data_IF_154004407173
#
_entry.id   IF_154004407173
#
_cell.length_a   1.000
_cell.length_b   1.000
_cell.length_c   1.000
_cell.angle_alpha   90.00
_cell.angle_beta   90.00
_cell.angle_gamma   90.00
#
_symmetry.space_group_name_H-M   'P 1'
#
loop_
_entity.id
_entity.type
_entity.pdbx_description
1 polymer ?
#
# COMPACT_ATOMS: atom_id res chain seq x y z
N UNK A 1 27.27 -35.70 52.08
CA UNK A 1 26.55 -35.42 53.59
C UNK A 1 25.92 -34.48 53.16
N UNK A 2 24.54 -34.52 53.90
CA UNK A 2 23.70 -33.70 54.38
C UNK A 2 22.98 -32.70 53.70
N UNK A 3 21.57 -32.81 53.36
CA UNK A 3 20.56 -33.26 53.71
C UNK A 3 20.12 -31.73 54.35
N UNK A 4 18.76 -31.68 53.45
CA UNK A 4 17.57 -31.17 54.50
C UNK A 4 17.31 -29.75 54.45
N UNK A 5 16.09 -28.90 54.74
CA UNK A 5 14.51 -28.92 54.71
C UNK A 5 14.05 -27.56 54.21
N UNK A 6 12.93 -27.69 53.74
CA UNK A 6 11.78 -27.15 53.62
C UNK A 6 11.08 -27.02 54.96
N UNK A 7 10.62 -26.34 55.47
CA UNK A 7 8.85 -26.11 54.78
C UNK A 7 8.45 -24.67 55.13
N UNK A 8 7.35 -24.14 53.91
CA UNK A 8 5.60 -24.08 54.78
C UNK A 8 5.46 -22.69 55.10
N UNK A 9 4.43 -22.05 54.66
CA UNK A 9 3.03 -21.19 55.33
C UNK A 9 3.56 -19.72 55.00
N UNK A 10 2.53 -19.54 54.63
CA UNK A 10 0.66 -19.25 54.87
C UNK A 10 -0.10 -17.67 54.19
N UNK A 11 -0.94 -18.17 53.75
CA UNK A 11 -1.75 -17.54 53.23
C UNK A 11 -2.83 -16.53 54.11
N UNK A 12 -3.46 -15.82 53.57
CA UNK A 12 -4.56 -15.06 53.67
C UNK A 12 -4.78 -13.45 53.73
N UNK A 13 -5.49 -13.31 52.65
CA UNK A 13 -6.72 -12.77 52.29
C UNK A 13 -6.95 -11.36 52.74
N UNK A 14 -8.08 -10.91 52.12
CA UNK A 14 -9.06 -10.44 51.82
C UNK A 14 -9.73 -8.69 52.49
N UNK A 15 -9.84 -8.53 51.30
CA UNK A 15 -11.66 -7.63 50.95
C UNK A 15 -11.34 -6.20 51.70
N UNK A 16 -11.84 -5.98 50.50
CA UNK A 16 -12.80 -4.68 50.05
C UNK A 16 -13.29 -3.35 51.05
N UNK A 17 -13.75 -2.45 50.63
CA UNK A 17 -14.85 -1.56 50.68
C UNK A 17 -15.60 -0.52 49.95
N UNK A 18 -16.24 -0.51 49.05
CA UNK A 18 -16.95 0.41 48.40
C UNK A 18 -17.57 1.37 49.58
N UNK A 19 -17.64 3.23 48.65
CA UNK A 19 -18.68 3.94 48.90
C UNK A 19 -19.03 5.01 48.15
N UNK A 20 -19.87 5.28 47.75
CA UNK A 20 -20.64 5.99 46.76
C UNK A 20 -20.52 7.42 47.36
N UNK A 21 -20.90 8.79 46.77
CA UNK A 21 -21.18 9.80 46.84
C UNK A 21 -22.06 10.34 45.64
N UNK A 22 -23.17 10.50 45.45
CA UNK A 22 -23.74 11.21 44.43
C UNK A 22 -23.76 12.38 44.32
N UNK A 23 -23.49 13.37 43.05
CA UNK A 23 -23.83 14.77 42.94
C UNK A 23 -24.24 14.71 41.61
N UNK A 24 -25.85 15.01 41.62
CA UNK A 24 -26.74 15.34 39.95
C UNK A 24 -26.19 16.73 40.11
N UNK A 25 -25.79 17.62 38.80
CA UNK A 25 -25.94 18.72 38.31
C UNK A 25 -26.74 18.48 36.60
N UNK A 26 -27.92 19.05 36.57
CA UNK A 26 -28.64 18.84 35.27
C UNK A 26 -28.55 20.14 34.73
N UNK A 27 -27.54 20.30 33.68
CA UNK A 27 -28.00 21.34 32.92
C UNK A 27 -28.30 20.64 31.42
N UNK A 28 -29.67 21.09 31.52
CA UNK A 28 -30.20 21.07 29.68
C UNK A 28 -29.74 21.93 28.89
N UNK A 29 -28.77 21.70 28.02
CA UNK A 29 -28.91 22.47 26.20
C UNK A 29 -29.53 21.58 25.46
N UNK A 30 -30.79 22.46 25.05
CA UNK A 30 -31.65 22.52 24.12
C UNK A 30 -30.61 22.88 22.89
N UNK A 31 -29.79 22.00 21.89
CA UNK A 31 -29.58 22.46 20.83
C UNK A 31 -30.34 21.61 19.86
N UNK A 32 -30.85 22.48 18.55
CA UNK A 32 -31.43 22.28 17.86
C UNK A 32 -31.25 21.46 16.71
N UNK A 33 -31.43 20.35 16.72
CA UNK A 33 -31.49 19.62 15.48
C UNK A 33 -31.20 19.88 13.96
N UNK A 34 -30.60 20.49 13.60
CA UNK A 34 -30.23 20.61 12.08
C UNK A 34 -30.17 19.12 11.27
N UNK A 35 -31.33 18.70 10.99
CA UNK A 35 -31.19 17.67 10.09
C UNK A 35 -30.20 17.57 8.63
N UNK A 36 -29.75 17.58 8.53
CA UNK A 36 -28.73 17.19 7.38
C UNK A 36 -28.97 16.29 6.52
N UNK A 37 -29.58 16.14 5.29
CA UNK A 37 -29.82 14.79 4.03
C UNK A 37 -28.58 14.37 4.38
N UNK A 38 -28.24 13.63 4.47
CA UNK A 38 -26.50 12.75 4.44
C UNK A 38 -27.29 11.54 3.13
N UNK A 39 -26.22 12.44 1.56
CA UNK A 39 -26.52 11.50 0.51
C UNK A 39 -25.73 10.17 0.10
N UNK A 40 -25.14 9.75 1.69
CA UNK A 40 -25.00 8.17 1.44
C UNK A 40 -24.78 7.79 2.48
N UNK A 41 -25.36 6.02 2.90
CA UNK A 41 -26.25 5.69 3.85
C UNK A 41 -24.85 5.80 5.23
N UNK A 42 -25.67 6.50 6.12
CA UNK A 42 -24.42 5.91 7.29
C UNK A 42 -23.50 5.30 7.91
N UNK A 43 -22.31 5.47 7.23
CA UNK A 43 -21.23 4.40 7.94
C UNK A 43 -20.52 5.60 8.34
N UNK A 44 -20.28 5.77 9.65
CA UNK A 44 -18.96 6.46 10.27
C UNK A 44 -18.42 6.32 9.53
N UNK A 45 -17.21 7.71 9.04
CA UNK A 45 -16.08 7.61 8.05
C UNK A 45 -15.29 7.24 9.35
N UNK A 46 -14.64 6.20 9.90
CA UNK A 46 -13.73 6.03 10.73
C UNK A 46 -12.35 6.86 10.82
N UNK A 47 -11.98 7.17 9.56
CA UNK A 47 -10.39 7.51 9.49
C UNK A 47 -10.36 9.08 9.15
N UNK A 48 -11.18 10.20 9.15
CA UNK A 48 -11.13 10.95 8.72
C UNK A 48 -10.61 12.04 9.64
N UNK A 49 -9.46 12.60 9.43
CA UNK A 49 -8.82 13.59 10.28
C UNK A 49 -8.91 15.10 10.02
N UNK A 50 -8.42 15.84 10.96
CA UNK A 50 -9.00 17.58 11.00
C UNK A 50 -7.42 17.86 9.57
N UNK A 51 -8.57 18.34 8.63
CA UNK A 51 -7.89 18.85 7.37
C UNK A 51 -8.30 17.83 6.12
N UNK A 52 -8.16 16.47 6.57
CA UNK A 52 -8.41 15.84 5.35
C UNK A 52 -9.72 15.94 4.50
N UNK A 53 -9.30 15.97 2.98
CA UNK A 53 -10.37 15.78 1.97
C UNK A 53 -10.87 14.58 1.32
N UNK A 54 -12.62 13.95 1.87
CA UNK A 54 -12.44 13.10 1.37
C UNK A 54 -12.44 12.81 -0.19
N UNK A 55 -12.01 11.28 -0.35
CA UNK A 55 -11.93 11.35 -1.81
C UNK A 55 -13.09 11.23 -2.14
N UNK A 56 -13.24 12.27 -3.38
CA UNK A 56 -14.55 12.73 -4.22
C UNK A 56 -15.38 11.91 -5.38
N UNK A 57 -16.25 11.67 -5.26
CA UNK A 57 -17.04 10.95 -6.82
C UNK A 57 -16.21 9.52 -6.29
N UNK A 58 -16.29 9.18 -5.07
CA UNK A 58 -15.74 8.10 -4.62
C UNK A 58 -17.44 7.07 -4.78
N UNK A 59 -16.95 6.04 -5.59
CA UNK A 59 -18.24 4.80 -5.68
C UNK A 59 -17.56 3.47 -5.92
N UNK A 60 -18.08 2.33 -5.43
CA UNK A 60 -17.32 1.09 -5.78
C UNK A 60 -18.00 0.34 -7.38
N UNK A 61 -17.20 0.47 -7.79
CA UNK A 61 -17.21 0.25 -9.81
C UNK A 61 -17.49 -1.19 -9.69
N UNK A 62 -16.95 -2.03 -9.12
CA UNK A 62 -17.52 -3.24 -8.84
C UNK A 62 -16.35 -4.41 -8.07
N UNK A 63 -16.51 -5.33 -7.90
CA UNK A 63 -15.73 -6.67 -7.42
C UNK A 63 -14.72 -7.33 -8.27
N UNK A 64 -13.58 -8.16 -7.70
CA UNK A 64 -13.12 -9.36 -8.75
C UNK A 64 -13.95 -10.14 -8.86
N UNK A 65 -14.10 -10.29 -10.08
CA UNK A 65 -14.98 -11.73 -10.77
C UNK A 65 -14.22 -12.85 -10.59
N UNK A 66 -13.00 -12.79 -10.68
CA UNK A 66 -11.86 -14.25 -10.48
C UNK A 66 -11.42 -14.16 -9.02
N UNK A 67 -12.02 -15.75 -8.45
CA UNK A 67 -12.30 -16.00 -7.34
C UNK A 67 -10.76 -16.18 -7.00
N UNK A 68 -10.05 -15.99 -7.64
CA UNK A 68 -8.13 -16.94 -7.40
C UNK A 68 -7.22 -15.42 -7.17
N UNK A 69 -7.99 -14.74 -7.46
CA UNK A 69 -8.01 -13.12 -6.83
C UNK A 69 -7.90 -12.85 -5.36
N UNK A 70 -7.70 -13.55 -4.03
CA UNK A 70 -7.86 -13.76 -3.16
C UNK A 70 -7.44 -12.67 -2.09
N UNK A 71 -6.14 -12.44 -2.55
CA UNK A 71 -5.00 -11.16 -1.60
C UNK A 71 -4.15 -10.21 -2.87
N UNK A 72 -5.25 -9.75 -3.64
CA UNK A 72 -4.34 -8.78 -4.34
C UNK A 72 -3.63 -7.82 -3.40
N UNK A 73 -2.64 -7.63 -3.59
CA UNK A 73 -1.42 -6.75 -3.49
C UNK A 73 -0.69 -6.24 -4.36
N UNK A 74 -1.14 -4.41 -4.88
CA UNK A 74 -0.78 -3.96 -5.67
C UNK A 74 -1.69 -3.54 -6.83
N UNK A 75 -1.59 -2.90 -7.77
CA UNK A 75 -2.33 -2.17 -9.02
C UNK A 75 -2.05 -1.57 -9.88
N UNK A 76 -1.57 -1.99 -10.87
CA UNK A 76 -1.10 -1.07 -12.54
C UNK A 76 -1.73 -1.01 -13.34
N UNK A 77 -1.80 0.09 -14.63
CA UNK A 77 -2.50 0.23 -15.42
C UNK A 77 -1.91 -0.47 -16.33
N UNK A 78 -2.15 -1.18 -17.10
CA UNK A 78 -1.88 -1.34 -18.46
C UNK A 78 -1.25 -0.86 -19.53
N UNK A 79 -0.44 -0.26 -19.93
CA UNK A 79 0.31 0.50 -21.15
C UNK A 79 -0.05 0.05 -22.48
N UNK A 80 -0.04 -1.36 -22.73
CA UNK A 80 -0.24 -2.00 -24.05
C UNK A 80 -1.64 -2.25 -24.15
N UNK A 81 -2.68 -2.28 -23.06
CA UNK A 81 -4.63 -2.68 -23.34
C UNK A 81 -5.17 -1.63 -22.64
N UNK A 82 -5.23 -0.73 -23.18
CA UNK A 82 -6.14 0.57 -22.74
C UNK A 82 -7.35 0.05 -22.19
N UNK A 83 -7.96 0.26 -20.69
CA UNK A 83 -8.90 -0.59 -19.51
C UNK A 83 -8.62 -1.61 -19.00
N UNK A 84 -7.37 -1.90 -19.13
CA UNK A 84 -6.55 -3.11 -18.36
C UNK A 84 -6.03 -2.83 -17.17
N UNK A 85 -6.21 -3.93 -16.26
CA UNK A 85 -5.18 -3.19 -15.18
C UNK A 85 -4.71 -4.65 -14.74
N UNK A 86 -3.76 -4.89 -14.19
CA UNK A 86 -3.13 -5.90 -13.34
C UNK A 86 -3.00 -6.07 -12.11
N UNK A 87 -3.28 -7.13 -11.43
CA UNK A 87 -2.95 -7.23 -9.64
C UNK A 87 -2.23 -8.75 -9.64
N UNK A 88 -1.32 -9.37 -8.59
CA UNK A 88 -1.09 -9.99 -7.87
C UNK A 88 -1.88 -10.63 -7.04
N UNK A 89 -1.53 -12.08 -6.25
CA UNK A 89 -1.76 -12.02 -5.02
C UNK A 89 -0.29 -12.00 -4.39
N UNK A 90 -0.84 -11.66 -3.12
CA UNK A 90 0.28 -11.57 -1.57
C UNK A 90 1.36 -13.00 -1.39
N UNK A 91 1.98 -13.21 -0.48
CA UNK A 91 2.94 -14.60 -0.53
C UNK A 91 2.29 -15.71 -0.02
N UNK A 92 2.92 -16.72 -0.59
CA UNK A 92 2.21 -18.09 -0.04
C UNK A 92 1.29 -18.75 -1.66
N UNK A 93 0.73 -17.63 -2.58
CA UNK A 93 0.39 -17.63 -3.87
C UNK A 93 0.99 -18.16 -4.78
N UNK A 94 0.14 -18.36 -5.79
CA UNK A 94 0.85 -19.04 -7.15
C UNK A 94 1.72 -17.56 -7.94
N UNK A 95 2.32 -17.97 -9.05
CA UNK A 95 3.29 -16.62 -9.67
C UNK A 95 2.81 -16.58 -11.04
N UNK A 96 1.14 -15.26 -10.49
CA UNK A 96 0.00 -15.58 -11.53
C UNK A 96 -0.46 -14.00 -11.73
N UNK A 97 0.10 -12.83 -12.61
CA UNK A 97 -0.49 -11.46 -13.11
C UNK A 97 -2.05 -12.06 -13.46
N UNK A 98 -2.89 -11.14 -12.46
CA UNK A 98 -4.39 -11.38 -13.02
C UNK A 98 -4.87 -9.74 -13.45
N UNK A 99 -5.63 -10.12 -14.99
CA UNK A 99 -5.81 -8.83 -15.44
C UNK A 99 -7.35 -9.20 -15.49
N UNK A 100 -7.82 -7.66 -15.42
CA UNK A 100 -9.14 -6.93 -14.94
C UNK A 100 -9.48 -5.52 -15.71
N UNK A 101 -10.76 -5.67 -15.56
CA UNK A 101 -11.27 -3.98 -16.01
C UNK A 101 -11.62 -3.19 -14.78
N UNK A 102 -11.87 -2.13 -14.85
CA UNK A 102 -12.43 -1.00 -13.49
C UNK A 102 -13.33 -0.85 -13.08
N UNK A 103 -14.21 -2.30 -13.81
CA UNK A 103 -15.59 -3.09 -12.80
C UNK A 103 -15.53 -4.23 -12.21
N UNK A 104 -14.01 -4.68 -12.08
CA UNK A 104 -13.43 -6.03 -11.76
C UNK A 104 -13.50 -7.47 -13.10
N UNK A 105 -14.24 -7.25 -14.08
CA UNK A 105 -14.53 -8.64 -14.92
C UNK A 105 -13.04 -8.84 -15.32
N UNK A 106 -12.80 -9.96 -14.92
CA UNK A 106 -12.00 -10.83 -15.07
C UNK A 106 -11.46 -10.99 -16.76
N UNK A 107 -10.37 -10.29 -17.40
CA UNK A 107 -9.86 -10.28 -18.58
C UNK A 107 -9.00 -11.12 -18.68
N UNK A 108 -8.02 -12.27 -18.07
CA UNK A 108 -6.79 -12.93 -18.41
C UNK A 108 -5.92 -13.41 -17.38
N UNK A 109 -5.50 -14.40 -17.07
CA UNK A 109 -4.71 -14.88 -15.84
C UNK A 109 -3.07 -15.10 -16.93
N UNK A 110 -2.30 -14.79 -16.66
CA UNK A 110 -0.95 -14.96 -16.77
C UNK A 110 0.25 -15.43 -16.03
N UNK A 111 0.25 -16.77 -16.16
CA UNK A 111 1.78 -17.31 -15.32
C UNK A 111 2.57 -16.58 -15.60
N UNK A 112 3.65 -16.16 -14.47
CA UNK A 112 4.74 -15.89 -14.21
C UNK A 112 5.91 -16.83 -14.40
N UNK A 113 6.78 -17.16 -15.42
CA UNK A 113 7.64 -18.32 -15.49
C UNK A 113 9.20 -18.15 -15.03
N UNK A 114 10.02 -19.18 -14.47
CA UNK A 114 11.15 -18.79 -13.86
C UNK A 114 11.52 -18.23 -12.34
N UNK A 115 10.57 -17.99 -11.53
CA UNK A 115 10.53 -16.99 -10.25
C UNK A 115 9.74 -17.97 -9.33
N UNK A 116 9.26 -17.51 -8.20
CA UNK A 116 8.90 -17.87 -7.05
C UNK A 116 8.17 -17.01 -6.19
N UNK A 117 6.74 -17.03 -6.16
CA UNK A 117 6.07 -15.52 -5.41
C UNK A 117 6.75 -16.22 -3.24
N UNK A 118 7.96 -15.56 -3.52
CA UNK A 118 8.34 -15.51 -1.72
C UNK A 118 6.75 -14.51 -0.70
N UNK A 119 7.10 -13.04 -1.30
CA UNK A 119 6.38 -12.03 -0.56
C UNK A 119 6.01 -10.70 -1.52
N UNK A 120 5.40 -11.25 -2.59
CA UNK A 120 5.41 -10.24 -3.62
C UNK A 120 3.92 -9.45 -3.19
N UNK A 121 4.55 -7.79 -3.06
CA UNK A 121 4.04 -6.88 -2.52
C UNK A 121 3.49 -5.85 -3.21
N UNK A 122 4.46 -5.33 -4.42
CA UNK A 122 4.04 -4.36 -5.40
C UNK A 122 4.43 -4.92 -6.37
N UNK A 123 3.84 -3.65 -7.33
CA UNK A 123 3.81 -3.78 -9.27
C UNK A 123 4.29 -2.62 -9.73
N UNK A 124 5.28 -2.42 -10.68
CA UNK A 124 4.89 -1.60 -11.36
C UNK A 124 5.23 -1.19 -12.73
N UNK A 125 4.87 -0.80 -13.24
CA UNK A 125 4.41 -0.58 -14.76
C UNK A 125 5.46 0.88 -15.61
N UNK A 126 6.38 1.02 -16.45
CA UNK A 126 6.95 1.64 -16.78
C UNK A 126 8.19 1.39 -17.89
N UNK A 127 8.85 2.66 -17.78
CA UNK A 127 10.02 2.44 -18.89
C UNK A 127 10.84 1.31 -18.57
N UNK A 128 11.89 0.41 -19.44
CA UNK A 128 12.34 -0.61 -19.64
C UNK A 128 13.79 -0.58 -20.78
N UNK A 129 14.26 -1.63 -20.54
CA UNK A 129 15.54 -1.25 -22.03
C UNK A 129 14.57 -1.93 -23.26
N UNK A 130 13.21 -2.28 -23.21
CA UNK A 130 12.80 -3.41 -23.96
C UNK A 130 11.54 -2.70 -24.81
N UNK A 131 11.19 -1.15 -23.88
CA UNK A 131 10.10 -0.38 -24.09
C UNK A 131 9.05 -0.19 -22.91
N UNK A 132 8.45 -1.20 -22.73
CA UNK A 132 7.58 -0.97 -21.47
C UNK A 132 7.27 -2.42 -20.94
N UNK A 133 7.75 -2.31 -19.27
CA UNK A 133 7.73 -3.44 -18.46
C UNK A 133 6.80 -3.42 -17.35
N UNK A 134 6.16 -4.63 -17.22
CA UNK A 134 5.95 -5.07 -15.71
C UNK A 134 6.91 -4.99 -14.56
N UNK A 135 7.28 -5.04 -13.75
CA UNK A 135 8.06 -5.22 -12.47
C UNK A 135 7.11 -5.38 -11.51
N UNK A 136 7.68 -6.88 -11.09
CA UNK A 136 7.02 -7.27 -10.02
C UNK A 136 8.34 -6.94 -8.37
N UNK A 137 7.63 -6.87 -7.58
CA UNK A 137 8.81 -6.76 -6.48
C UNK A 137 7.92 -7.71 -5.57
N UNK A 138 8.80 -8.67 -5.45
CA UNK A 138 8.99 -9.53 -4.51
C UNK A 138 10.06 -8.75 -3.20
N UNK A 139 9.15 -7.81 -2.38
CA UNK A 139 9.81 -7.35 -1.05
C UNK A 139 9.01 -7.17 -0.11
N UNK A 140 8.01 -7.73 0.40
CA UNK A 140 7.58 -8.09 1.38
C UNK A 140 8.85 -8.20 2.67
N UNK A 141 8.28 -8.29 3.95
CA UNK A 141 9.32 -8.38 5.03
C UNK A 141 8.90 -8.45 6.37
N UNK A 142 7.08 -8.62 6.27
CA UNK A 142 6.59 -8.87 7.33
C UNK A 142 7.83 -8.82 8.86
N UNK A 143 8.50 -9.51 8.51
CA UNK A 143 9.21 -9.68 10.27
C UNK A 143 10.84 -8.50 10.07
N UNK A 144 11.04 -8.01 9.10
CA UNK A 144 12.30 -7.32 8.81
C UNK A 144 13.82 -7.79 9.01
N UNK A 145 13.61 -9.08 8.26
CA UNK A 145 14.92 -10.30 8.54
C UNK A 145 15.58 -10.45 7.27
N UNK A 146 14.74 -9.89 6.23
CA UNK A 146 15.54 -10.85 4.65
C UNK A 146 16.64 -9.45 4.43
N UNK A 147 17.73 -10.08 4.56
CA UNK A 147 19.08 -9.66 3.68
C UNK A 147 19.01 -8.96 2.39
N UNK A 148 17.91 -9.17 1.14
CA UNK A 148 17.97 -9.39 0.07
C UNK A 148 16.21 -9.31 -0.42
N UNK A 149 16.39 -8.87 -1.21
CA UNK A 149 14.91 -8.75 -2.05
C UNK A 149 15.30 -9.18 -3.56
N UNK A 150 14.09 -9.13 -4.55
CA UNK A 150 14.30 -9.30 -5.65
C UNK A 150 13.40 -8.91 -6.28
N UNK A 151 13.88 -8.11 -7.63
CA UNK A 151 12.61 -7.29 -8.65
C UNK A 151 12.84 -8.03 -9.73
N UNK A 152 11.55 -8.10 -10.39
CA UNK A 152 11.82 -9.09 -11.55
C UNK A 152 11.09 -8.25 -12.68
N UNK A 153 11.44 -8.18 -13.77
CA UNK A 153 11.26 -7.11 -14.58
C UNK A 153 11.05 -8.37 -16.05
N UNK A 154 9.53 -7.92 -16.73
CA UNK A 154 9.34 -8.58 -17.98
C UNK A 154 8.34 -7.93 -18.95
N UNK A 155 8.49 -8.66 -19.88
CA UNK A 155 7.74 -7.61 -21.16
C UNK A 155 6.20 -7.19 -20.16
N UNK A 156 5.64 -6.43 -20.68
CA UNK A 156 3.84 -6.38 -20.38
C UNK A 156 3.40 -7.46 -21.23
N UNK A 157 2.61 -8.27 -20.32
CA UNK A 157 2.19 -9.87 -20.90
C UNK A 157 0.49 -9.25 -21.73
N UNK A 158 0.44 -9.83 -22.73
CA UNK A 158 -1.37 -9.66 -23.71
C UNK A 158 -1.76 -10.39 -22.23
N UNK A 159 -3.32 -10.07 -22.41
CA UNK A 159 -4.48 -10.33 -21.09
C UNK A 159 -5.02 -11.95 -22.16
N UNK A 160 -4.72 -12.57 -23.22
CA UNK A 160 -4.72 -13.23 -23.66
C UNK A 160 -3.65 -14.39 -24.05
N UNK A 161 -2.57 -14.30 -23.23
CA UNK A 161 -1.35 -15.15 -22.67
C UNK A 161 -1.96 -15.53 -21.84
N UNK A 162 -1.32 -17.12 -21.83
CA UNK A 162 -1.30 -17.82 -20.99
C UNK A 162 -0.17 -17.58 -19.55
N UNK A 163 0.74 -17.02 -20.20
CA UNK A 163 2.32 -17.51 -19.55
C UNK A 163 3.12 -15.93 -20.29
N UNK A 164 3.95 -16.14 -19.55
CA UNK A 164 4.92 -14.75 -19.54
C UNK A 164 6.19 -15.14 -18.78
N UNK A 165 7.72 -15.06 -18.99
CA UNK A 165 9.20 -14.92 -18.56
C UNK A 165 9.48 -13.60 -18.14
N UNK A 166 9.80 -14.24 -17.20
CA UNK A 166 11.00 -12.84 -16.51
C UNK A 166 11.98 -12.75 -17.19
N UNK A 167 12.64 -11.48 -17.90
CA UNK A 167 13.58 -11.59 -18.63
C UNK A 167 14.49 -11.17 -17.71
N UNK A 168 14.67 -10.34 -16.67
CA UNK A 168 15.72 -9.77 -15.88
C UNK A 168 15.27 -10.17 -14.35
N UNK A 169 16.02 -10.79 -13.15
CA UNK A 169 16.12 -10.33 -12.08
C UNK A 169 17.05 -9.10 -11.01
N UNK A 170 17.08 -8.39 -10.92
CA UNK A 170 17.91 -7.90 -9.69
C UNK A 170 17.70 -8.00 -8.21
N UNK A 171 18.43 -9.01 -7.40
CA UNK A 171 18.67 -8.65 -6.03
C UNK A 171 18.88 -7.17 -5.47
N UNK A 172 18.07 -6.66 -4.40
CA UNK A 172 18.74 -5.35 -3.94
C UNK A 172 18.61 -5.38 -2.26
N UNK A 173 19.33 -5.03 -1.98
CA UNK A 173 19.19 -4.74 -0.31
C UNK A 173 19.33 -3.17 0.50
N UNK A 174 18.90 -2.90 1.26
CA UNK A 174 18.57 -1.56 2.08
C UNK A 174 20.04 -1.12 2.32
N UNK A 175 20.21 -0.32 2.72
CA UNK A 175 21.97 -0.04 2.55
C UNK A 175 22.03 0.37 4.66
N UNK A 176 20.61 0.30 4.94
CA UNK A 176 20.53 0.93 6.61
C UNK A 176 19.54 -0.44 7.19
N UNK A 177 19.67 -1.48 6.69
CA UNK A 177 18.69 -2.16 7.20
C UNK A 177 17.87 -3.62 6.79
N UNK A 178 16.92 -3.94 6.92
CA UNK A 178 15.40 -5.06 6.47
C UNK A 178 14.61 -4.63 6.67
N UNK A 179 13.53 -3.90 5.47
CA UNK A 179 11.89 -3.26 6.10
C UNK A 179 10.83 -4.17 4.78
N UNK A 180 9.81 -3.89 5.78
CA UNK A 180 9.12 -4.04 4.96
C UNK A 180 8.37 -2.91 3.51
N UNK A 181 8.68 -3.81 2.62
CA UNK A 181 8.21 -2.37 1.44
C UNK A 181 6.64 -3.39 0.70
N UNK A 182 6.01 -2.39 0.63
CA UNK A 182 4.66 -2.91 -0.34
C UNK A 182 4.23 -1.85 -1.22
N UNK A 183 5.02 -0.85 -1.40
CA UNK A 183 4.91 0.11 -2.73
C UNK A 183 5.96 0.54 -2.93
N UNK A 184 5.15 0.35 -4.93
CA UNK A 184 6.81 0.70 -5.88
C UNK A 184 6.09 0.90 -6.67
N UNK A 185 7.08 2.09 -7.67
CA UNK A 185 6.10 3.13 -8.81
C UNK A 185 8.02 3.07 -9.41
N UNK A 186 7.39 3.07 -10.97
CA UNK A 186 8.47 3.87 -12.27
C UNK A 186 8.63 5.16 -12.57
N UNK A 187 9.76 5.31 -12.31
CA UNK A 187 9.78 7.18 -12.75
C UNK A 187 9.73 7.10 -14.44
N UNK A 188 9.85 8.30 -15.00
CA UNK A 188 9.81 8.27 -16.21
C UNK A 188 10.74 7.88 -16.73
N UNK A 189 12.02 8.21 -16.04
CA UNK A 189 13.29 7.79 -16.57
C UNK A 189 13.51 5.83 -16.57
N UNK A 190 12.54 5.31 -15.87
CA UNK A 190 12.83 3.72 -15.49
C UNK A 190 13.72 3.24 -14.61
N UNK A 191 14.10 4.55 -13.74
CA UNK A 191 14.10 4.06 -12.22
C UNK A 191 12.75 3.81 -11.31
N UNK A 192 13.13 2.91 -10.53
CA UNK A 192 11.99 2.50 -9.72
C UNK A 192 12.12 2.82 -8.06
N UNK A 193 11.36 3.58 -7.54
CA UNK A 193 11.08 4.10 -6.29
C UNK A 193 10.50 2.99 -5.21
N UNK A 194 10.81 2.39 -4.33
CA UNK A 194 10.55 2.00 -3.46
C UNK A 194 9.81 2.36 -1.95
N UNK A 195 8.91 2.26 -0.71
CA UNK A 195 8.89 2.98 -0.23
C UNK A 195 8.15 1.87 1.00
N UNK A 196 8.70 2.12 1.96
CA UNK A 196 8.13 1.52 3.35
C UNK A 196 7.07 1.18 4.08
N UNK A 197 6.19 -0.10 3.99
CA UNK A 197 5.22 -0.16 4.49
C UNK A 197 4.73 0.90 6.13
N UNK A 198 5.74 0.64 7.09
CA UNK A 198 5.44 0.95 8.37
C UNK A 198 7.23 2.36 8.13
N UNK A 199 6.52 3.16 8.89
CA UNK A 199 7.46 4.16 9.67
C UNK A 199 8.49 3.03 10.70
N UNK A 200 9.67 3.34 11.08
CA UNK A 200 10.27 3.16 11.79
C UNK A 200 10.60 3.52 13.17
N UNK A 201 10.34 2.81 14.53
CA UNK A 201 10.87 3.60 15.58
C UNK A 201 12.12 3.78 15.55
N UNK A 202 12.76 5.33 16.04
CA UNK A 202 13.80 5.18 16.62
C UNK A 202 14.31 5.00 17.92
N UNK A 203 15.12 5.80 18.06
CA UNK A 203 15.90 5.44 19.46
C UNK A 203 14.91 6.88 20.59
N UNK A 204 14.45 6.04 21.77
CA UNK A 204 13.78 6.93 22.38
C UNK A 204 11.94 6.67 22.02
N UNK A 205 11.93 5.63 21.07
CA UNK A 205 10.92 5.17 20.36
C UNK A 205 9.88 6.31 20.11
N UNK A 206 10.51 7.36 19.21
CA UNK A 206 9.74 8.07 18.44
C UNK A 206 9.71 7.45 17.03
N UNK A 207 8.35 7.92 16.65
CA UNK A 207 7.91 7.23 15.10
C UNK A 207 9.11 8.24 13.61
N UNK A 208 9.88 7.34 12.91
CA UNK A 208 10.21 8.23 12.11
C UNK A 208 9.32 7.77 10.26
N UNK A 209 9.26 9.12 9.78
CA UNK A 209 8.35 8.88 8.67
C UNK A 209 9.06 7.28 7.81
N UNK A 210 8.20 6.98 7.32
CA UNK A 210 8.39 6.11 5.73
C UNK A 210 9.49 6.81 5.20
N UNK A 211 10.17 5.62 4.44
CA UNK A 211 11.34 5.64 3.69
C UNK A 211 11.52 5.42 2.42
N UNK A 212 12.10 6.36 1.71
CA UNK A 212 12.28 6.02 0.12
C UNK A 212 13.24 5.69 -0.27
N UNK A 213 12.91 4.35 -0.97
CA UNK A 213 14.62 4.12 -1.61
C UNK A 213 14.40 4.21 -3.13
N UNK A 214 15.58 4.20 -3.78
CA UNK A 214 15.47 4.29 -5.05
C UNK A 214 16.65 3.67 -6.00
N UNK A 215 16.29 2.71 -6.69
CA UNK A 215 16.87 1.52 -7.61
C UNK A 215 17.01 2.69 -9.09
N UNK A 216 18.49 2.89 -9.67
CA UNK A 216 18.25 3.40 -11.01
C UNK A 216 17.86 2.45 -12.08
N UNK A 217 17.28 2.99 -13.13
CA UNK A 217 17.61 1.81 -14.38
C UNK A 217 18.67 1.55 -14.74
N UNK A 218 19.79 1.86 -14.81
CA UNK A 218 21.35 1.24 -14.63
C UNK A 218 21.47 0.09 -13.75
N UNK A 219 20.89 0.43 -12.55
CA UNK A 219 21.03 -0.97 -11.44
C UNK A 219 20.98 -2.24 -12.35
N UNK A 220 20.27 -2.59 -13.20
CA UNK A 220 20.29 -3.65 -13.97
C UNK A 220 20.85 -4.29 -14.68
N UNK A 221 21.93 -2.63 -15.21
CA UNK A 221 23.32 -3.58 -16.63
C UNK A 221 24.49 -3.66 -15.10
N UNK A 222 24.43 -3.55 -13.19
CA UNK A 222 25.46 -3.85 -13.13
C UNK A 222 25.80 -5.21 -12.95
N UNK A 223 24.75 -6.17 -12.52
CA UNK A 223 24.60 -7.72 -11.68
C UNK A 223 25.24 -7.43 -10.46
N UNK A 224 24.77 -8.55 -9.88
CA UNK A 224 24.84 -8.88 -8.46
C UNK A 224 23.84 -8.24 -7.62
N UNK A 225 24.07 -8.34 -6.33
CA UNK A 225 23.01 -7.14 -5.23
C UNK A 225 23.13 -5.83 -5.70
N UNK A 226 22.46 -5.26 -5.77
CA UNK A 226 22.28 -3.77 -6.00
C UNK A 226 22.13 -3.39 -4.50
N UNK A 227 22.99 -1.98 -3.87
CA UNK A 227 22.81 -1.47 -2.25
C UNK A 227 21.84 -0.30 -2.88
N UNK A 228 20.94 -0.24 -2.26
CA UNK A 228 19.80 1.06 -2.34
C UNK A 228 19.88 2.00 -0.87
N UNK A 229 20.33 2.80 -1.31
CA UNK A 229 20.47 3.60 -0.15
C UNK A 229 18.78 4.85 0.11
N UNK A 230 18.59 5.02 1.06
CA UNK A 230 17.53 5.98 1.75
C UNK A 230 17.84 7.32 1.15
N UNK A 231 16.94 7.71 0.08
CA UNK A 231 17.18 8.86 -1.05
C UNK A 231 16.21 10.30 -0.68
N UNK A 232 14.90 9.36 -0.15
CA UNK A 232 13.86 10.63 0.41
C UNK A 232 13.31 9.93 1.93
N UNK A 233 12.46 10.57 2.59
CA UNK A 233 11.44 9.96 3.59
C UNK A 233 10.24 10.99 3.52
N UNK A 234 9.05 10.23 3.85
CA UNK A 234 7.43 11.27 3.63
C UNK A 234 7.22 10.93 4.53
N UNK A 235 6.41 12.27 5.29
CA UNK A 235 6.05 12.74 6.34
C UNK A 235 4.80 11.71 6.96
N UNK A 236 4.54 10.49 6.44
CA UNK A 236 3.64 9.48 6.86
C UNK A 236 3.92 8.52 8.40
N UNK A 237 3.02 9.89 9.02
CA UNK A 237 3.67 9.35 10.32
C UNK A 237 2.51 8.79 11.52
N UNK A 238 2.74 7.57 11.48
CA UNK A 238 0.90 6.97 12.20
C UNK A 238 0.45 8.10 13.40
N UNK A 239 -0.57 8.20 13.50
CA UNK A 239 -1.55 8.93 14.63
C UNK A 239 -1.65 7.36 15.83
N UNK A 240 -0.90 7.98 16.53
CA UNK A 240 -1.54 6.79 17.55
C UNK A 240 -1.01 5.17 17.90
N UNK A 241 0.06 5.23 16.32
CA UNK A 241 0.78 3.95 16.27
C UNK A 241 -0.59 2.93 15.71
N UNK A 242 -1.21 3.12 15.38
CA UNK A 242 -2.62 2.82 14.15
C UNK A 242 -1.81 2.04 12.96
N UNK A 243 -2.21 0.79 12.22
CA UNK A 243 -2.00 0.49 10.89
C UNK A 243 -2.36 1.35 9.81
N UNK A 244 -3.30 2.53 10.00
CA UNK A 244 -4.14 3.46 9.01
C UNK A 244 -3.29 3.92 7.97
N UNK A 245 -1.82 4.38 8.55
CA UNK A 245 -0.86 5.01 7.93
C UNK A 245 -0.25 4.22 7.19
N UNK A 246 -0.57 2.79 7.18
CA UNK A 246 0.91 1.94 6.86
C UNK A 246 0.38 1.85 4.85
N UNK A 247 2.00 2.21 5.10
CA UNK A 247 1.56 2.07 2.86
C UNK A 247 1.44 0.95 2.30
N UNK A 248 0.68 0.48 1.47
CA UNK A 248 0.22 -0.52 0.66
C UNK A 248 0.44 -0.55 -0.98
N UNK A 249 0.14 0.91 -1.70
CA UNK A 249 0.66 0.87 -3.12
C UNK A 249 0.94 2.11 -2.97
N UNK A 250 1.70 2.57 -4.24
CA UNK A 250 1.90 3.49 -5.12
C UNK A 250 1.45 3.39 -6.87
N UNK A 251 1.33 5.01 -6.81
CA UNK A 251 1.86 5.08 -8.59
C UNK A 251 1.53 6.70 -8.93
N UNK A 252 2.60 6.57 -9.72
CA UNK A 252 2.90 7.68 -10.92
C UNK A 252 1.60 7.94 -11.77
N UNK A 253 1.74 9.43 -11.65
CA UNK A 253 0.51 9.45 -12.87
C UNK A 253 1.38 10.07 -14.01
N UNK A 254 0.80 9.90 -15.13
CA UNK A 254 1.03 10.51 -16.43
C UNK A 254 1.05 11.97 -16.50
N UNK A 255 2.06 12.70 -16.94
CA UNK A 255 2.20 14.16 -17.03
C UNK A 255 0.89 15.06 -17.42
N UNK A 256 0.62 15.61 -16.17
CA UNK A 256 -0.19 16.43 -16.48
C UNK A 256 -0.70 17.46 -17.65
N UNK A 257 -1.67 18.23 -17.56
CA UNK A 257 -1.73 19.72 -18.58
C UNK A 257 -0.07 20.03 -18.89
N UNK A 258 0.07 20.91 -17.20
CA UNK A 258 1.09 21.83 -17.14
C UNK A 258 2.76 20.78 -17.11
N UNK A 259 2.47 19.84 -17.78
CA UNK A 259 3.97 18.69 -17.56
C UNK A 259 4.24 18.26 -15.84
N UNK A 260 3.56 18.54 -15.42
CA UNK A 260 3.98 18.37 -13.45
C UNK A 260 3.12 16.68 -13.74
N UNK A 261 3.58 15.99 -12.43
CA UNK A 261 3.06 14.77 -11.99
C UNK A 261 2.88 14.85 -10.80
N UNK A 262 1.47 13.64 -10.41
CA UNK A 262 1.87 13.55 -8.94
C UNK A 262 1.93 11.86 -8.62
N UNK A 263 2.39 12.13 -7.08
CA UNK A 263 2.80 10.81 -6.43
C UNK A 263 1.49 10.00 -5.85
N UNK A 264 1.08 9.09 -6.02
CA UNK A 264 -0.41 8.64 -4.84
C UNK A 264 0.69 7.71 -4.39
N UNK A 265 0.41 7.63 -2.85
CA UNK A 265 0.69 6.59 -2.40
C UNK A 265 -0.76 6.18 -1.28
N UNK A 266 -0.59 4.85 -1.33
CA UNK A 266 -2.10 4.83 -0.55
C UNK A 266 -1.74 4.13 0.66
N UNK A 267 -2.35 4.00 1.95
CA UNK A 267 -2.40 3.59 2.94
C UNK A 267 -3.85 3.05 3.24
N UNK A 268 -3.88 1.94 4.37
CA UNK A 268 -4.99 1.39 4.88
C UNK A 268 -6.21 2.47 4.47
N UNK A 269 -5.71 3.45 5.63
CA UNK A 269 -6.77 4.93 5.76
C UNK A 269 -7.33 5.97 4.88
N UNK A 270 -6.25 6.31 3.53
CA UNK A 270 -6.04 7.21 3.16
C UNK A 270 -5.19 7.37 1.64
N UNK A 271 -5.20 7.84 1.01
CA UNK A 271 -4.36 8.33 -0.50
C UNK A 271 -4.02 9.98 -0.24
N UNK A 272 -2.58 9.72 -0.40
CA UNK A 272 -1.71 10.62 -0.28
C UNK A 272 -0.78 11.38 -1.52
N UNK A 273 -1.28 12.84 -1.56
CA UNK A 273 -1.23 12.59 -2.91
C UNK A 273 -0.06 14.07 -3.17
N UNK A 274 1.78 13.57 -3.90
CA UNK A 274 2.44 14.40 -3.58
C UNK A 274 2.79 15.08 -4.95
N UNK A 275 3.40 16.19 -5.23
CA UNK A 275 4.25 16.64 -6.43
C UNK A 275 5.08 15.29 -6.74
N UNK A 276 5.62 15.47 -7.41
CA UNK A 276 6.83 14.36 -8.43
C UNK A 276 7.67 14.82 -9.45
N UNK A 277 8.63 14.90 -9.42
CA UNK A 277 9.45 15.07 -10.39
C UNK A 277 9.37 14.71 -12.06
N UNK A 278 9.29 15.82 -12.34
CA UNK A 278 8.47 14.67 -14.03
C UNK A 278 9.48 14.42 -14.56
N UNK A 279 10.89 14.20 -14.69
CA UNK A 279 11.69 13.33 -15.43
C UNK A 279 12.02 12.26 -14.33
N UNK A 280 11.95 11.96 -13.36
CA UNK A 280 12.55 10.84 -12.15
C UNK A 280 11.30 10.13 -11.66
N UNK A 281 10.39 10.95 -11.06
CA UNK A 281 9.49 10.40 -10.78
C UNK A 281 9.50 10.57 -8.86
N UNK A 282 10.81 11.42 -8.42
CA UNK A 282 11.26 11.68 -7.14
C UNK A 282 9.88 12.00 -6.13
N UNK A 283 8.94 12.00 -5.43
CA UNK A 283 8.63 12.79 -4.35
C UNK A 283 9.18 14.38 -3.87
N UNK A 284 8.07 14.87 -4.10
CA UNK A 284 8.03 16.21 -3.66
C UNK A 284 6.98 16.51 -2.46
N UNK A 285 6.45 17.66 -2.43
CA UNK A 285 5.56 18.13 -1.15
C UNK A 285 4.63 17.42 -1.54
N UNK A 286 3.98 17.49 -0.20
CA UNK A 286 2.36 16.46 0.37
C UNK A 286 1.19 17.38 -0.02
N UNK A 287 0.64 17.39 -1.58
CA UNK A 287 -0.24 18.87 -2.07
C UNK A 287 -1.62 17.97 -1.26
N UNK A 288 -2.07 16.34 -1.17
CA UNK A 288 -3.50 16.06 -0.47
C UNK A 288 -3.13 15.24 0.63
N UNK A 289 -4.40 14.44 1.26
CA UNK A 289 -4.49 13.89 1.75
C UNK A 289 -5.97 13.25 1.66
N UNK A 290 -6.82 12.54 1.08
CA UNK A 290 -7.91 11.71 0.86
C UNK A 290 -8.36 10.91 1.93
N UNK A 291 -9.02 10.82 2.59
CA UNK A 291 -9.59 9.90 3.14
C UNK A 291 -10.29 9.00 2.41
N UNK A 292 -10.26 7.66 2.45
CA UNK A 292 -11.10 6.42 2.27
C UNK A 292 -12.04 6.31 2.50
N UNK A 293 -13.47 6.45 2.01
CA UNK A 293 -14.92 6.58 2.50
C UNK A 293 -15.30 4.76 1.88
N UNK A 294 -14.26 3.80 2.16
CA UNK A 294 -14.57 2.72 2.05
C UNK A 294 -14.72 1.88 3.19
N UNK A 295 -15.49 0.77 3.77
CA UNK A 295 -15.59 0.00 4.56
C UNK A 295 -14.73 -1.22 4.92
N UNK A 296 -13.94 -1.57 3.89
CA UNK A 296 -13.04 -2.76 3.65
C UNK A 296 -12.06 -1.94 4.59
N UNK A 297 -11.14 -2.51 5.51
CA UNK A 297 -9.69 -2.41 6.09
C UNK A 297 -8.45 -2.67 5.04
N UNK A 298 -8.41 -2.99 3.98
CA UNK A 298 -8.05 -3.95 3.27
C UNK A 298 -7.81 -3.11 1.65
N UNK A 299 -7.27 -2.36 1.81
CA UNK A 299 -7.24 -1.08 0.89
C UNK A 299 -5.59 -1.62 0.38
N UNK A 300 -5.07 -2.50 -0.89
CA UNK A 300 -3.73 -2.94 -0.74
C UNK A 300 -3.21 -2.51 -2.45
N UNK A 301 -3.80 -1.86 -3.11
CA UNK A 301 -3.89 -1.61 -4.97
C UNK A 301 -4.40 -0.31 -5.11
N UNK A 302 -3.58 0.89 -5.43
CA UNK A 302 -4.18 1.95 -6.13
C UNK A 302 -3.40 2.00 -7.92
N UNK A 303 -4.48 2.45 -8.45
CA UNK A 303 -3.35 3.26 -9.63
C UNK A 303 -4.06 4.43 -9.98
N UNK A 304 -3.26 5.65 -10.95
CA UNK A 304 -3.94 6.70 -11.63
C UNK A 304 -4.69 5.96 -12.57
N UNK A 305 -5.98 6.38 -13.03
CA UNK A 305 -7.04 6.50 -13.98
C UNK A 305 -6.23 7.88 -15.52
N UNK A 306 -6.62 7.25 -16.61
CA UNK A 306 -6.13 8.62 -17.66
C UNK A 306 -6.90 9.46 -17.64
N UNK A 307 -8.13 10.15 -16.96
CA UNK A 307 -8.93 11.07 -16.46
C UNK A 307 -8.47 11.85 -15.26
N UNK A 308 -7.56 11.25 -14.49
CA UNK A 308 -6.82 11.75 -13.16
C UNK A 308 -7.78 11.40 -12.17
N UNK A 309 -8.51 10.26 -12.21
CA UNK A 309 -9.16 9.46 -11.26
C UNK A 309 -8.19 8.80 -10.72
N UNK A 310 -8.43 7.96 -9.13
CA UNK A 310 -7.69 7.09 -8.86
C UNK A 310 -8.87 5.86 -8.73
N UNK A 311 -8.19 4.77 -9.19
CA UNK A 311 -8.61 3.38 -9.45
C UNK A 311 -8.11 2.44 -7.40
N UNK A 312 -8.59 2.05 -6.15
CA UNK A 312 -8.44 1.49 -5.76
C UNK A 312 -8.94 0.09 -5.84
N UNK A 313 -7.95 -1.10 -5.47
CA UNK A 313 -8.55 -2.71 -5.25
C UNK A 313 -8.74 -2.68 -3.59
N UNK A 314 -9.14 -3.55 -3.14
CA UNK A 314 -8.90 -4.44 -1.68
C UNK A 314 -9.00 -5.61 -1.80
N UNK A 315 -7.69 -6.75 -0.46
CA UNK A 315 -8.20 -7.69 -0.87
C UNK A 315 -9.29 -8.21 -0.51
N UNK A 316 -9.19 -9.59 0.01
CA UNK A 316 -10.38 -10.61 0.06
C UNK A 316 -10.92 -11.13 -0.98
N UNK A 317 -11.94 -12.14 -0.94
CA UNK A 317 -12.39 -12.70 -1.93
C UNK A 317 -13.40 -12.08 -2.67
N UNK A 318 -13.30 -11.92 -3.56
CA UNK A 318 -14.03 -11.12 -4.51
C UNK A 318 -13.80 -9.65 -3.89
N UNK A 319 -12.76 -9.09 -4.07
CA UNK A 319 -12.48 -7.98 -3.19
C UNK A 319 -13.22 -6.52 -3.79
N UNK A 320 -13.47 -5.26 -3.53
CA UNK A 320 -13.73 -4.50 -3.91
C UNK A 320 -12.61 -3.75 -4.76
N UNK A 321 -13.39 -3.07 -5.52
CA UNK A 321 -12.99 -2.00 -6.57
C UNK A 321 -13.57 -0.35 -6.53
N UNK A 322 -12.75 0.26 -6.26
CA UNK A 322 -13.19 1.92 -5.76
C UNK A 322 -12.63 2.86 -6.80
N UNK A 323 -13.68 3.64 -7.15
CA UNK A 323 -13.25 4.56 -8.41
C UNK A 323 -13.21 6.01 -7.49
N UNK A 324 -12.35 7.32 -7.35
CA UNK A 324 -12.81 8.27 -6.82
C UNK A 324 -11.58 9.33 -7.55
N UNK A 325 -11.96 10.52 -7.06
CA UNK A 325 -10.81 11.85 -7.23
C UNK A 325 -10.19 12.77 -6.16
N UNK A 326 -9.07 12.39 -5.78
CA UNK A 326 -8.41 13.34 -4.71
C UNK A 326 -8.11 14.45 -5.50
N UNK A 327 -8.00 15.68 -5.04
CA UNK A 327 -7.89 16.95 -5.79
C UNK A 327 -6.50 17.28 -6.19
#
# INVERSE_FOLDING_TARGET
VGERSRPLGGATAAAAVAAAVAGRASLLLTGLLMAGCDPVGGGQLRWVRQGDVVLRETHRSGRFADDALEEASGAVVSVGEPGVFWSQNDSGNDETLFAFDSTGRALGRVDVKGVRNRDWEALATGPCSEGQCVTIGDVGDNAAIRGTLTLYQLAEPRTTASTVRVRRSLDVRYADGSYDVEAMYAGADGGLWLVTKRPARGAGGAWRPVRVYHVPRAAWEQGGVYTAAVVDSLPLIPERGTAHDWVTDASLSAPLVDGRRRLALLSYGAVHVFDADPATGRPGALVARCALPIREDTAEGLTWLADGRLLVVTEGRQGAIYVGRCP
#
